data_IF_496625132611
#
_entry.id   IF_496625132611
#
_cell.length_a   1.000
_cell.length_b   1.000
_cell.length_c   1.000
_cell.angle_alpha   90.00
_cell.angle_beta   90.00
_cell.angle_gamma   90.00
#
_symmetry.space_group_name_H-M   'P 1'
#
loop_
_entity.id
_entity.type
_entity.pdbx_description
1 polymer ?
#
# COMPACT_ATOMS: atom_id res chain seq x y z
N UNK A 1 -17.20 -3.93 -17.16
CA UNK A 1 -17.56 -2.49 -16.13
C UNK A 1 -17.16 -0.87 -17.08
N UNK A 2 -17.42 -0.24 -16.46
CA UNK A 2 -17.09 1.29 -17.23
C UNK A 2 -16.96 2.25 -16.00
N UNK A 3 -15.32 3.05 -16.08
CA UNK A 3 -15.04 4.05 -14.97
C UNK A 3 -14.94 5.11 -15.70
N UNK A 4 -15.37 6.18 -14.91
CA UNK A 4 -14.48 7.84 -15.45
C UNK A 4 -13.41 7.65 -16.26
N UNK A 5 -13.40 9.12 -17.37
CA UNK A 5 -11.82 8.95 -18.22
C UNK A 5 -10.62 9.46 -17.00
N UNK A 6 -10.05 8.65 -16.82
CA UNK A 6 -8.68 8.87 -16.04
C UNK A 6 -8.85 8.74 -14.73
N UNK A 7 -9.98 7.48 -14.12
CA UNK A 7 -10.07 7.00 -13.28
C UNK A 7 -8.78 5.87 -13.07
N UNK A 8 -8.47 5.49 -12.13
CA UNK A 8 -7.36 4.33 -11.42
C UNK A 8 -8.35 3.19 -11.63
N UNK A 9 -7.84 2.03 -12.17
CA UNK A 9 -7.96 0.04 -11.91
C UNK A 9 -8.70 0.59 -10.36
N UNK A 10 -8.31 0.78 -9.27
CA UNK A 10 -9.04 0.58 -7.98
C UNK A 10 -9.79 1.43 -7.92
N UNK A 11 -10.32 2.65 -8.46
CA UNK A 11 -11.47 3.35 -8.59
C UNK A 11 -12.37 2.95 -9.29
N UNK A 12 -12.19 2.18 -10.60
CA UNK A 12 -12.95 1.47 -11.21
C UNK A 12 -13.58 0.75 -10.36
N UNK A 13 -12.61 -0.78 -10.15
CA UNK A 13 -12.86 -1.83 -9.39
C UNK A 13 -13.63 -1.39 -8.22
N UNK A 14 -14.00 -0.27 -7.42
CA UNK A 14 -14.13 0.23 -6.57
C UNK A 14 -15.95 0.28 -6.99
N UNK A 15 -15.97 1.27 -7.62
CA UNK A 15 -17.22 1.23 -8.80
C UNK A 15 -18.39 0.16 -8.94
N UNK A 16 -17.34 -1.10 -9.44
CA UNK A 16 -18.27 -2.25 -9.84
C UNK A 16 -18.08 -2.68 -8.64
N UNK A 17 -18.24 -2.99 -7.13
CA UNK A 17 -18.58 -3.15 -5.93
C UNK A 17 -16.82 -4.56 -6.19
N UNK A 18 -16.10 -4.60 -6.60
CA UNK A 18 -14.61 -5.40 -6.64
C UNK A 18 -13.69 -4.71 -5.73
N UNK A 19 -13.44 -5.52 -4.50
CA UNK A 19 -13.03 -5.36 -3.21
C UNK A 19 -11.35 -5.32 -3.97
N UNK A 20 -10.52 -4.73 -4.17
CA UNK A 20 -8.77 -4.74 -3.71
C UNK A 20 -8.30 -4.25 -2.85
N UNK A 21 -7.71 -5.23 -2.20
CA UNK A 21 -7.21 -4.72 -0.68
C UNK A 21 -6.18 -3.26 -0.39
N UNK A 22 -6.28 -2.48 -0.05
CA UNK A 22 -5.25 -1.18 -0.15
C UNK A 22 -4.84 -0.71 1.78
N UNK A 23 -4.12 -0.41 2.09
CA UNK A 23 -3.77 -0.05 3.56
C UNK A 23 -3.29 1.29 3.66
N UNK A 24 -2.35 1.75 2.15
CA UNK A 24 -1.92 3.33 2.35
C UNK A 24 -2.78 4.09 1.46
N UNK A 25 -4.11 4.09 0.94
CA UNK A 25 -4.70 4.10 -0.21
C UNK A 25 -5.84 5.31 0.65
N UNK A 26 -6.33 6.56 0.71
CA UNK A 26 -6.86 7.23 1.65
C UNK A 26 -8.29 8.36 0.11
N UNK A 27 -8.84 8.51 -0.10
CA UNK A 27 -9.85 9.18 -0.86
C UNK A 27 -9.17 10.44 -0.97
N UNK A 28 -9.44 11.26 0.33
CA UNK A 28 -8.24 12.72 0.56
C UNK A 28 -6.80 13.01 0.13
N UNK A 29 -6.11 12.06 -0.33
CA UNK A 29 -5.30 12.30 -0.60
C UNK A 29 -4.73 11.52 -1.74
N UNK A 30 -3.53 11.93 -2.68
CA UNK A 30 -3.17 11.42 -3.68
C UNK A 30 -3.04 9.99 -4.17
N UNK A 31 -2.42 9.03 -4.89
CA UNK A 31 -2.24 7.90 -4.93
C UNK A 31 -1.17 7.85 -4.52
N UNK A 32 -0.78 6.56 -3.83
CA UNK A 32 0.99 6.77 -3.40
C UNK A 32 1.63 5.18 -3.66
N UNK A 33 0.90 4.06 -3.71
CA UNK A 33 1.34 3.14 -4.09
C UNK A 33 2.36 1.99 -2.78
N UNK A 34 2.62 2.58 -1.96
CA UNK A 34 3.74 1.84 -0.94
C UNK A 34 3.36 0.67 -0.89
N UNK A 35 2.11 0.37 0.05
CA UNK A 35 2.05 -0.86 0.93
C UNK A 35 2.08 -2.28 -0.29
N UNK A 36 2.25 -2.08 -1.80
CA UNK A 36 1.49 -3.27 -2.69
C UNK A 36 0.45 -4.02 -2.64
N UNK A 37 -0.60 -3.61 -1.44
CA UNK A 37 -1.15 -4.62 -1.34
C UNK A 37 -2.30 -4.63 -2.68
N UNK A 38 -2.52 -3.26 -3.34
CA UNK A 38 -3.35 -3.04 -4.05
C UNK A 38 -2.76 -3.92 -5.94
N UNK A 39 -1.58 -4.51 -5.80
CA UNK A 39 -1.45 -4.96 -7.30
C UNK A 39 -2.64 -5.85 -7.62
N UNK A 40 -2.53 -6.10 -9.41
CA UNK A 40 -3.82 -6.46 -10.12
C UNK A 40 -2.46 -7.13 -11.56
N UNK A 41 -3.32 -8.18 -12.15
CA UNK A 41 -2.30 -8.70 -13.41
C UNK A 41 -3.57 -7.76 -14.18
N UNK A 42 -2.70 -7.22 -15.49
CA UNK A 42 -3.66 -6.71 -16.20
C UNK A 42 -3.01 -7.10 -17.85
N UNK A 43 -3.90 -7.60 -18.71
CA UNK A 43 -3.24 -7.81 -20.48
C UNK A 43 -4.19 -7.33 -21.23
N UNK A 44 -4.55 -7.39 -22.21
CA UNK A 44 -5.62 -6.75 -23.53
C UNK A 44 -5.59 -8.17 -24.61
N UNK A 45 -6.37 -8.15 -25.22
CA UNK A 45 -6.67 -9.09 -26.14
C UNK A 45 -5.52 -8.79 -26.95
N UNK A 46 -5.24 -7.54 -27.31
CA UNK A 46 -3.99 -7.41 -28.89
C UNK A 46 -2.87 -7.71 -28.26
N UNK A 47 -2.51 -7.92 -26.84
CA UNK A 47 -1.25 -8.63 -26.07
C UNK A 47 -0.54 -9.68 -26.47
N UNK A 48 -1.14 -10.54 -26.92
CA UNK A 48 -0.94 -11.89 -27.88
C UNK A 48 -0.26 -12.98 -25.97
N UNK A 49 -1.55 -13.18 -25.38
CA UNK A 49 -1.40 -13.57 -23.93
C UNK A 49 -0.01 -13.06 -22.94
N UNK A 50 0.43 -11.58 -22.92
CA UNK A 50 1.76 -11.40 -22.21
C UNK A 50 0.65 -10.69 -21.38
N UNK A 51 1.08 -10.20 -20.35
CA UNK A 51 0.71 -9.40 -19.13
C UNK A 51 1.40 -9.33 -18.12
N UNK A 52 0.90 -7.76 -17.56
CA UNK A 52 1.97 -7.51 -16.14
C UNK A 52 1.12 -7.27 -15.58
N UNK A 53 1.85 -7.34 -14.12
CA UNK A 53 1.71 -6.74 -12.44
C UNK A 53 2.07 -5.34 -12.37
N UNK A 54 0.50 -4.67 -12.13
CA UNK A 54 0.53 -3.05 -11.60
C UNK A 54 0.10 -2.96 -10.72
N UNK A 55 0.55 -1.75 -10.16
CA UNK A 55 -0.42 -0.94 -8.44
C UNK A 55 -1.44 -0.52 -9.27
N UNK A 56 -2.56 -1.05 -9.18
CA UNK A 56 -4.13 -0.69 -9.67
C UNK A 56 -4.63 1.02 -8.74
N UNK A 57 -4.23 0.73 -7.49
CA UNK A 57 -4.25 2.87 -7.20
C UNK A 57 -3.23 3.62 -7.93
N UNK A 58 -2.51 3.15 -8.87
CA UNK A 58 -1.60 4.41 -9.54
C UNK A 58 -1.96 4.29 -11.06
N UNK A 59 -2.35 2.65 -11.70
CA UNK A 59 -2.36 2.52 -13.22
C UNK A 59 -3.93 3.41 -13.53
N UNK A 60 -3.81 3.92 -14.45
CA UNK A 60 -5.22 4.86 -15.02
C UNK A 60 -6.27 2.77 -15.48
N UNK A 61 -7.26 2.87 -15.33
CA UNK A 61 -8.23 2.18 -16.30
C UNK A 61 -8.42 2.53 -17.55
N UNK A 62 -7.44 1.84 -18.43
CA UNK A 62 -7.71 2.15 -20.31
C UNK A 62 -8.56 1.71 -20.56
N UNK A 63 -8.85 1.51 -21.65
CA UNK A 63 -10.03 0.99 -22.62
C UNK A 63 -9.67 -0.33 -23.30
N UNK A 64 -10.46 -1.45 -22.78
CA UNK A 64 -9.99 -2.81 -23.45
C UNK A 64 -8.82 -3.33 -22.60
N UNK A 65 -8.30 -2.82 -21.02
CA UNK A 65 -7.72 -3.47 -19.74
C UNK A 65 -8.37 -4.56 -19.09
N UNK A 66 -8.29 -6.08 -19.65
CA UNK A 66 -8.68 -6.72 -18.73
C UNK A 66 -7.71 -7.55 -17.35
N UNK A 67 -8.29 -7.38 -16.38
CA UNK A 67 -8.06 -7.37 -14.99
C UNK A 67 -8.01 -8.27 -14.46
N UNK A 68 -7.17 -9.20 -13.69
CA UNK A 68 -7.25 -10.49 -12.56
C UNK A 68 -6.25 -10.21 -11.34
N UNK A 69 -7.41 -10.04 -10.65
CA UNK A 69 -7.42 -9.51 -8.96
C UNK A 69 -6.94 -10.56 -8.35
N UNK A 70 -6.87 -11.73 -8.32
CA UNK A 70 -6.19 -13.43 -7.88
C UNK A 70 -5.49 -14.19 -8.89
N UNK A 71 -4.27 -13.58 -9.84
CA UNK A 71 -3.92 -14.44 -10.44
C UNK A 71 -3.02 -15.01 -9.57
N UNK A 72 -2.29 -16.00 -9.94
CA UNK A 72 -1.27 -16.92 -8.83
C UNK A 72 -0.31 -15.82 -8.59
N UNK A 73 0.42 -15.17 -9.62
CA UNK A 73 1.86 -14.09 -9.59
C UNK A 73 0.98 -13.05 -8.23
N UNK A 74 0.10 -12.58 -8.84
CA UNK A 74 -0.15 -11.59 -7.34
C UNK A 74 -0.77 -11.97 -5.85
N UNK A 75 -1.44 -12.91 -6.23
CA UNK A 75 -1.58 -13.33 -4.30
C UNK A 75 -0.16 -13.67 -3.80
N UNK A 76 0.98 -15.28 -4.91
CA UNK A 76 1.92 -14.76 -4.64
C UNK A 76 2.84 -13.51 -4.21
N UNK A 77 2.65 -12.56 -4.50
CA UNK A 77 3.57 -10.98 -4.53
C UNK A 77 2.99 -10.40 -3.40
N UNK A 78 1.15 -10.64 -3.44
CA UNK A 78 0.98 -10.09 -1.79
C UNK A 78 0.63 -10.81 -0.57
N UNK A 79 1.36 -12.54 -1.04
CA UNK A 79 1.77 -12.86 0.33
C UNK A 79 3.27 -12.27 0.81
N UNK A 80 4.06 -12.28 -0.44
CA UNK A 80 5.47 -11.72 0.16
C UNK A 80 5.50 -10.45 0.89
N UNK A 81 4.17 -9.47 0.27
CA UNK A 81 4.28 -8.36 0.97
C UNK A 81 3.48 -8.43 2.33
N UNK A 82 2.67 -9.05 2.98
CA UNK A 82 2.04 -9.71 3.96
C UNK A 82 3.17 -10.22 4.87
N UNK A 83 4.17 -10.68 4.68
CA UNK A 83 4.69 -11.20 4.85
C UNK A 83 6.24 -10.38 5.31
N UNK A 84 6.86 -9.81 4.69
CA UNK A 84 7.59 -8.40 4.91
C UNK A 84 6.95 -7.46 5.85
N UNK A 85 5.58 -6.86 5.78
CA UNK A 85 5.01 -6.28 7.04
C UNK A 85 5.16 -7.28 7.81
N UNK A 86 4.56 -8.58 8.20
CA UNK A 86 4.88 -9.21 9.76
C UNK A 86 6.65 -9.19 10.02
N UNK A 87 7.15 -9.24 9.59
CA UNK A 87 8.43 -9.07 9.42
C UNK A 87 8.73 -7.76 10.11
N UNK A 88 8.16 -7.18 9.89
CA UNK A 88 8.41 -5.15 10.58
C UNK A 88 8.04 -5.14 11.40
N UNK A 89 5.97 -5.58 11.79
CA UNK A 89 5.08 -5.15 12.59
C UNK A 89 4.91 -6.95 13.30
N UNK A 90 5.76 -7.24 13.85
CA UNK A 90 5.27 -8.63 14.31
C UNK A 90 4.64 -8.79 15.45
N UNK A 91 3.88 -7.87 16.43
CA UNK A 91 3.05 -7.62 17.40
C UNK A 91 1.73 -7.05 17.22
N UNK A 92 1.84 -6.20 15.92
CA UNK A 92 0.85 -5.48 15.53
C UNK A 92 -0.92 -6.78 15.20
N UNK A 93 -1.84 -6.47 15.65
CA UNK A 93 -2.93 -7.72 15.48
C UNK A 93 -3.49 -7.52 14.33
N UNK A 94 -3.60 -6.13 13.12
CA UNK A 94 -4.08 -5.98 12.60
C UNK A 94 -2.99 -6.64 11.08
N UNK A 95 -1.80 -6.79 11.39
CA UNK A 95 -0.36 -7.57 10.68
C UNK A 95 -0.66 -8.79 10.66
N UNK A 96 -0.74 -9.31 12.10
CA UNK A 96 -1.16 -11.27 12.09
C UNK A 96 -2.05 -11.25 11.51
N UNK A 97 -3.04 -10.97 11.17
CA UNK A 97 -4.51 -11.23 10.74
C UNK A 97 -4.44 -11.13 9.02
N UNK A 98 -3.98 -9.85 8.77
CA UNK A 98 -3.13 -9.79 7.05
C UNK A 98 -2.34 -10.60 6.74
N UNK A 99 -1.70 -10.86 7.47
CA UNK A 99 -0.09 -12.52 7.11
C UNK A 99 -1.18 -13.41 6.71
N UNK A 100 -1.83 -13.59 8.11
CA UNK A 100 -2.40 -15.08 8.32
C UNK A 100 -3.48 -15.72 7.11
N UNK A 101 -4.07 -14.52 6.68
CA UNK A 101 -5.40 -14.40 5.14
C UNK A 101 -4.51 -14.78 3.85
N UNK A 102 -2.84 -14.77 4.12
CA UNK A 102 -2.28 -15.40 2.80
C UNK A 102 -1.32 -16.53 3.16
N UNK A 103 -1.55 -16.83 4.77
CA UNK A 103 -1.38 -18.24 4.78
C UNK A 103 0.13 -18.54 5.27
N UNK A 104 0.15 -17.00 5.71
CA UNK A 104 1.77 -16.72 6.62
C UNK A 104 1.51 -16.41 8.46
N UNK A 105 1.87 -17.23 8.91
CA UNK A 105 1.75 -17.39 10.67
C UNK A 105 2.96 -16.75 11.19
N UNK A 106 3.73 -17.26 10.83
CA UNK A 106 5.46 -16.75 11.35
C UNK A 106 6.02 -16.12 9.84
N UNK A 107 6.47 -15.25 10.00
CA UNK A 107 7.48 -14.48 9.25
C UNK A 107 8.61 -15.21 8.23
N UNK A 108 8.67 -15.30 7.23
CA UNK A 108 10.11 -16.22 6.69
C UNK A 108 11.35 -14.83 6.28
N UNK A 109 10.72 -13.83 7.09
CA UNK A 109 12.43 -12.65 6.62
C UNK A 109 12.70 -12.51 8.15
N UNK A 110 13.96 -11.91 8.53
CA UNK A 110 14.41 -11.09 9.59
C UNK A 110 13.65 -10.38 10.26
N UNK A 111 12.95 -10.32 11.18
CA UNK A 111 12.41 -9.89 11.70
C UNK A 111 13.11 -8.16 12.91
N UNK A 112 12.40 -7.36 12.33
CA UNK A 112 13.19 -5.96 12.70
C UNK A 112 13.77 -5.71 13.56
N UNK A 113 15.11 -5.19 14.06
CA UNK A 113 15.91 -4.98 15.61
C UNK A 113 14.86 -3.84 16.39
N UNK A 114 14.14 -3.32 15.95
CA UNK A 114 13.56 -2.69 16.40
C UNK A 114 11.84 -2.24 15.68
N UNK A 115 11.10 -3.40 16.48
CA UNK A 115 10.01 -3.60 15.60
C UNK A 115 8.77 -2.49 16.15
N UNK A 116 8.11 -2.19 15.59
CA UNK A 116 7.17 -0.95 15.54
C UNK A 116 5.72 -1.43 15.07
N UNK A 117 4.55 -0.64 15.55
CA UNK A 117 3.27 -0.66 14.71
C UNK A 117 3.11 -0.15 13.15
N UNK A 118 4.33 0.73 13.51
CA UNK A 118 4.06 1.43 12.06
C UNK A 118 4.36 0.37 10.66
N UNK A 119 3.20 0.11 9.80
CA UNK A 119 3.81 -0.17 8.58
C UNK A 119 4.58 0.73 7.28
N UNK A 120 4.50 1.79 8.03
CA UNK A 120 5.38 2.59 6.88
C UNK A 120 4.17 2.81 5.20
N UNK A 121 3.05 3.08 5.98
CA UNK A 121 1.97 3.30 5.25
C UNK A 121 1.54 5.33 4.73
N UNK A 122 2.30 5.86 5.10
CA UNK A 122 2.52 7.22 4.87
C UNK A 122 1.69 8.32 4.89
N UNK A 123 0.66 7.59 5.30
CA UNK A 123 -0.61 8.57 5.96
C UNK A 123 -0.61 9.50 6.63
N UNK A 124 -0.21 9.26 7.49
CA UNK A 124 0.03 10.30 8.72
C UNK A 124 1.00 11.47 8.10
N UNK A 125 2.00 11.09 7.74
CA UNK A 125 3.06 12.12 6.75
C UNK A 125 2.43 12.86 5.76
N UNK A 126 1.56 12.55 5.19
CA UNK A 126 0.92 12.90 3.94
C UNK A 126 -0.31 14.03 4.04
N UNK A 127 -0.86 13.45 5.27
CA UNK A 127 -1.89 13.96 5.88
C UNK A 127 -1.26 14.96 6.59
N UNK A 128 -0.16 15.47 7.33
CA UNK A 128 0.58 16.38 8.05
C UNK A 128 1.32 17.36 6.94
N UNK A 129 1.70 17.27 5.65
CA UNK A 129 2.31 17.69 4.68
C UNK A 129 0.98 18.27 3.73
N UNK A 130 0.14 17.73 3.96
CA UNK A 130 -1.36 18.58 3.03
C UNK A 130 -2.17 19.44 4.28
N UNK A 131 -2.29 19.45 5.24
CA UNK A 131 -3.35 19.93 6.49
C UNK A 131 -2.54 20.31 7.33
N UNK A 132 -1.47 19.85 7.45
CA UNK A 132 -0.85 20.37 8.71
C UNK A 132 0.68 21.24 8.88
N UNK A 133 1.57 21.33 9.44
CA UNK A 133 2.93 22.28 9.29
C UNK A 133 3.99 21.30 9.48
N UNK A 134 3.64 20.14 8.57
CA UNK A 134 5.00 19.37 7.74
C UNK A 134 5.93 18.99 9.01
N UNK A 135 5.16 18.73 10.47
CA UNK A 135 5.79 18.04 11.51
C UNK A 135 6.12 16.90 11.60
N UNK A 136 5.97 16.15 10.65
CA UNK A 136 6.70 14.54 11.05
C UNK A 136 6.59 14.50 9.23
N UNK A 137 7.77 13.58 9.42
CA UNK A 137 8.51 13.06 7.73
C UNK A 137 8.63 11.47 7.56
N UNK A 138 8.86 11.11 6.70
CA UNK A 138 9.99 9.75 6.30
C UNK A 138 11.26 9.95 6.70
N UNK A 139 11.84 9.24 7.55
CA UNK A 139 13.48 9.48 7.85
C UNK A 139 14.10 8.11 7.16
N UNK A 140 15.37 8.18 7.08
CA UNK A 140 16.13 7.09 6.70
C UNK A 140 15.58 6.39 5.54
N UNK A 141 16.59 5.15 5.23
CA UNK A 141 16.15 4.49 3.70
C UNK A 141 16.13 2.90 3.73
N UNK A 142 15.17 1.71 3.28
CA UNK A 142 15.69 0.54 3.14
C UNK A 142 14.71 0.30 4.65
N UNK A 143 15.26 -1.03 5.10
CA UNK A 143 14.90 -1.18 6.46
C UNK A 143 14.84 -0.49 7.65
N UNK A 144 15.64 0.70 7.98
CA UNK A 144 15.60 1.49 8.81
C UNK A 144 15.04 2.36 8.73
N UNK A 145 13.62 2.30 7.65
CA UNK A 145 13.50 3.41 7.51
C UNK A 145 12.24 3.71 8.70
N UNK A 146 12.02 5.25 9.45
CA UNK A 146 10.95 5.34 9.94
C UNK A 146 9.97 6.51 10.12
N UNK A 147 8.96 6.97 10.78
CA UNK A 147 8.52 8.00 10.65
C UNK A 147 8.65 8.90 12.23
N UNK A 148 8.97 9.93 11.68
CA UNK A 148 9.42 11.01 13.05
C UNK A 148 9.27 12.70 12.63
N UNK A 149 9.45 13.02 13.49
CA UNK A 149 9.70 14.66 13.54
C UNK A 149 11.27 14.84 12.78
N UNK A 150 11.75 15.57 11.86
CA UNK A 150 13.09 16.52 11.51
C UNK A 150 13.87 16.67 12.63
N UNK A 151 14.73 15.34 13.17
CA UNK A 151 15.93 15.34 13.51
C UNK A 151 15.70 15.00 15.28
N UNK A 152 14.05 14.29 15.26
CA UNK A 152 13.68 13.51 16.17
C UNK A 152 13.46 14.76 17.23
N UNK A 153 13.24 16.45 17.06
CA UNK A 153 12.47 17.79 17.53
C UNK A 153 10.88 17.74 17.16
N UNK A 154 10.46 18.05 18.35
CA UNK A 154 8.73 18.31 17.86
C UNK A 154 8.86 19.62 17.20
N UNK A 155 8.20 19.90 16.31
CA UNK A 155 8.30 21.52 16.18
C UNK A 155 7.24 22.48 17.11
N UNK A 156 7.61 23.43 17.47
CA UNK A 156 6.77 24.54 18.21
C UNK A 156 5.61 24.71 17.57
N UNK A 157 5.56 24.44 16.20
CA UNK A 157 3.92 25.33 15.61
C UNK A 157 2.85 23.56 15.00
N UNK A 158 3.94 22.76 15.63
CA UNK A 158 2.49 21.22 15.86
C UNK A 158 1.78 21.20 16.09
N UNK A 159 0.55 20.90 15.46
CA UNK A 159 -0.74 21.36 16.44
C UNK A 159 -1.53 20.05 16.76
N UNK A 160 -1.00 19.03 16.85
CA UNK A 160 -1.17 17.53 17.40
C UNK A 160 -2.58 17.41 16.94
N UNK A 161 -2.36 16.99 15.41
CA UNK A 161 -3.76 16.62 15.06
C UNK A 161 -4.40 14.74 15.18
N UNK A 162 -3.72 14.59 16.19
CA UNK A 162 -3.78 12.82 16.59
C UNK A 162 -5.30 12.38 16.85
#
# INVERSE_FOLDING_TARGET
MQAPEGATILEAARAAGIGIPTLCHHPALEPWGGCRMCLVDVTRADWDGWSKVVISCLATADDGLIVNTKSRRVMATRRVAADLLLARCPDTPFVKRLAAGYGVTETSYQVSDDPTDCILCGLCTRVCAKIGTHAIATQSRGATKMVGSPFDVEPADCIGCA
#
